data_IF_522157204913
#
_entry.id   IF_522157204913
#
_cell.length_a   1.000
_cell.length_b   1.000
_cell.length_c   1.000
_cell.angle_alpha   90.00
_cell.angle_beta   90.00
_cell.angle_gamma   90.00
#
_symmetry.space_group_name_H-M   'P 1'
#
loop_
_entity.id
_entity.type
_entity.pdbx_description
1 polymer ?
#
# COMPACT_ATOMS: atom_id res chain seq x y z
N UNK A 1 13.64 41.52 49.61
CA UNK A 1 15.02 42.78 49.53
C UNK A 1 15.91 42.23 49.75
N UNK A 2 16.83 41.72 48.43
CA UNK A 2 18.27 41.80 48.33
C UNK A 2 18.67 41.63 47.16
N UNK A 3 19.51 42.64 46.80
CA UNK A 3 19.73 42.53 45.22
C UNK A 3 21.26 41.94 45.54
N UNK A 4 21.38 41.70 44.21
CA UNK A 4 23.31 41.27 44.01
C UNK A 4 23.23 41.19 42.44
N UNK A 5 23.33 41.70 41.45
CA UNK A 5 24.20 42.84 41.33
C UNK A 5 25.43 42.05 40.64
N UNK A 6 25.48 41.83 38.95
CA UNK A 6 27.08 42.09 38.36
C UNK A 6 27.54 40.58 38.85
N UNK A 7 28.10 40.35 37.23
CA UNK A 7 29.50 39.86 36.50
C UNK A 7 28.86 39.31 35.16
N UNK A 8 29.28 40.70 34.03
CA UNK A 8 30.41 41.03 33.11
C UNK A 8 30.73 39.79 32.18
N UNK A 9 30.56 40.48 30.81
CA UNK A 9 30.88 39.70 29.61
C UNK A 9 32.09 39.04 29.39
N UNK A 10 31.96 38.18 28.29
CA UNK A 10 33.28 37.65 27.50
C UNK A 10 32.82 37.50 26.52
N UNK A 11 32.29 38.34 25.31
CA UNK A 11 32.70 37.80 24.27
C UNK A 11 33.96 37.48 23.53
N UNK A 12 33.72 36.42 22.89
CA UNK A 12 34.93 35.07 22.12
C UNK A 12 34.21 35.30 20.62
N UNK A 13 34.97 36.10 20.03
CA UNK A 13 34.84 36.58 18.83
C UNK A 13 35.97 35.30 17.94
N UNK A 14 35.34 34.16 17.38
CA UNK A 14 35.58 33.38 16.30
C UNK A 14 35.44 33.52 15.06
N UNK A 15 36.13 34.31 14.45
CA UNK A 15 36.36 34.31 13.15
C UNK A 15 37.39 33.63 12.55
N UNK A 16 36.40 32.27 11.98
CA UNK A 16 37.15 31.17 10.97
C UNK A 16 37.10 31.36 10.04
N UNK A 17 37.86 31.96 8.73
CA UNK A 17 38.79 31.95 7.60
C UNK A 17 38.63 30.99 6.81
N UNK A 18 37.55 30.41 6.17
CA UNK A 18 38.08 29.19 5.06
C UNK A 18 37.94 29.61 3.79
N UNK A 19 39.33 29.63 3.60
CA UNK A 19 39.75 29.78 2.09
C UNK A 19 39.54 28.75 1.40
N UNK A 20 38.38 29.08 0.63
CA UNK A 20 37.49 27.17 -0.63
C UNK A 20 39.24 27.79 -1.49
N UNK A 21 39.66 26.71 -1.74
CA UNK A 21 41.19 26.20 -2.91
C UNK A 21 40.14 25.83 -4.09
N UNK A 22 39.66 26.31 -5.09
CA UNK A 22 39.43 25.48 -6.54
C UNK A 22 40.40 24.91 -6.80
N UNK A 23 40.25 23.52 -6.65
CA UNK A 23 41.27 22.58 -7.84
C UNK A 23 40.53 22.49 -9.09
N UNK A 24 40.88 23.29 -10.29
CA UNK A 24 40.85 22.82 -11.20
C UNK A 24 41.25 21.90 -11.83
N UNK A 25 40.73 20.91 -11.94
CA UNK A 25 41.20 19.46 -13.23
C UNK A 25 41.36 20.01 -14.37
N UNK A 26 42.18 19.28 -15.30
CA UNK A 26 41.69 19.27 -16.85
C UNK A 26 41.14 18.19 -16.96
N UNK A 27 39.95 18.16 -17.88
CA UNK A 27 39.00 17.57 -18.09
C UNK A 27 39.70 17.37 -19.81
N UNK A 28 40.48 16.11 -19.94
CA UNK A 28 40.69 15.82 -21.17
C UNK A 28 39.10 16.11 -22.05
N UNK A 29 39.18 16.77 -23.60
CA UNK A 29 37.87 16.85 -24.79
C UNK A 29 37.96 15.34 -25.15
N UNK A 30 36.78 14.43 -24.57
CA UNK A 30 36.28 13.37 -25.36
C UNK A 30 35.80 13.51 -26.85
N UNK A 31 36.31 13.61 -27.51
CA UNK A 31 36.00 13.58 -29.04
C UNK A 31 34.52 12.40 -29.01
N UNK A 32 33.07 12.67 -28.69
CA UNK A 32 32.34 11.86 -29.61
C UNK A 32 32.06 12.52 -30.93
N UNK A 33 31.47 11.26 -31.65
CA UNK A 33 31.06 11.28 -32.94
C UNK A 33 29.73 11.68 -33.07
N UNK A 34 29.58 12.54 -33.81
CA UNK A 34 28.64 13.23 -34.47
C UNK A 34 27.78 11.99 -34.98
N UNK A 35 26.30 11.56 -34.31
CA UNK A 35 25.65 11.02 -35.10
C UNK A 35 24.52 12.18 -34.91
N UNK A 36 23.70 12.18 -36.24
CA UNK A 36 23.19 13.46 -36.28
C UNK A 36 21.48 12.67 -35.85
N UNK A 37 21.20 13.87 -34.82
CA UNK A 37 19.71 12.99 -33.56
C UNK A 37 18.46 14.29 -34.80
N UNK A 38 17.97 13.85 -35.30
CA UNK A 38 16.39 14.86 -35.68
C UNK A 38 15.98 15.13 -34.17
N UNK A 39 15.73 16.98 -34.05
CA UNK A 39 15.26 17.39 -32.92
C UNK A 39 14.11 16.85 -33.28
N UNK A 40 13.30 16.51 -32.07
CA UNK A 40 11.67 16.39 -31.96
C UNK A 40 11.80 17.37 -30.72
N UNK A 41 10.76 18.12 -31.00
CA UNK A 41 10.03 18.96 -30.02
C UNK A 41 9.94 18.43 -28.65
N UNK A 42 10.70 19.04 -27.64
CA UNK A 42 10.62 19.26 -25.91
C UNK A 42 8.96 19.50 -26.15
N UNK A 43 8.00 19.44 -25.77
CA UNK A 43 6.84 19.85 -25.33
C UNK A 43 5.81 18.54 -24.99
N UNK A 44 5.90 17.23 -25.13
CA UNK A 44 4.94 16.28 -25.12
C UNK A 44 5.30 15.83 -23.47
N UNK A 45 4.70 15.95 -22.40
CA UNK A 45 4.39 15.62 -20.78
C UNK A 45 4.48 14.22 -21.09
N UNK A 46 5.41 13.30 -21.00
CA UNK A 46 5.25 11.72 -20.89
C UNK A 46 3.86 11.12 -20.17
N UNK A 47 3.34 10.94 -21.70
CA UNK A 47 1.61 10.10 -21.24
C UNK A 47 2.09 8.76 -20.73
N UNK A 48 1.63 9.12 -19.44
CA UNK A 48 1.67 7.73 -18.41
C UNK A 48 0.85 6.21 -19.11
N UNK A 49 1.75 5.76 -19.82
CA UNK A 49 1.21 4.27 -20.96
C UNK A 49 0.41 3.68 -19.73
N UNK A 50 -0.35 2.94 -20.41
CA UNK A 50 -1.66 2.39 -19.52
C UNK A 50 -1.04 0.91 -18.79
N UNK A 51 0.03 0.36 -18.89
CA UNK A 51 0.84 -0.34 -18.30
C UNK A 51 1.36 0.32 -17.17
N UNK A 52 1.73 1.15 -16.88
CA UNK A 52 1.97 1.46 -15.19
C UNK A 52 1.00 1.75 -14.51
N UNK A 53 0.09 1.50 -14.55
CA UNK A 53 -1.42 0.89 -13.52
C UNK A 53 -1.23 0.02 -12.88
N UNK A 54 -0.22 -0.92 -12.96
CA UNK A 54 -0.45 -2.28 -13.00
C UNK A 54 0.59 -2.54 -11.95
N UNK A 55 1.87 -2.27 -11.72
CA UNK A 55 2.35 -2.15 -10.41
C UNK A 55 2.11 -1.48 -9.12
N UNK A 56 1.35 -2.29 -8.53
CA UNK A 56 1.04 -1.90 -7.33
C UNK A 56 2.30 -1.95 -6.45
N UNK A 57 3.01 -0.29 -6.46
CA UNK A 57 4.39 -0.68 -5.46
C UNK A 57 3.84 -0.50 -4.28
N UNK A 58 3.78 -1.48 -3.33
CA UNK A 58 3.56 -1.56 -1.97
C UNK A 58 4.30 -0.03 -1.65
N UNK A 59 3.57 0.73 -0.94
CA UNK A 59 4.60 1.74 -0.06
C UNK A 59 5.70 1.20 1.06
N UNK A 60 6.48 1.50 1.17
CA UNK A 60 8.00 1.41 1.89
C UNK A 60 7.60 1.83 3.19
N UNK A 61 8.29 0.88 4.15
CA UNK A 61 7.38 1.94 5.76
C UNK A 61 8.33 3.02 5.74
N UNK A 62 7.51 3.72 6.46
CA UNK A 62 7.95 5.53 6.20
C UNK A 62 8.46 5.66 7.62
N UNK A 63 10.20 5.68 7.66
CA UNK A 63 10.68 6.18 8.94
C UNK A 63 10.23 7.22 8.99
N UNK A 64 10.05 7.19 10.23
CA UNK A 64 9.60 8.93 10.81
C UNK A 64 10.08 9.09 12.58
N UNK A 65 10.29 10.59 12.41
CA UNK A 65 10.58 10.84 14.06
C UNK A 65 9.84 11.73 14.47
N UNK A 66 9.65 10.89 15.05
CA UNK A 66 8.66 11.94 16.68
C UNK A 66 8.95 12.11 17.95
N UNK A 67 8.68 13.00 18.90
CA UNK A 67 8.70 13.46 20.08
C UNK A 67 7.80 14.02 20.56
N UNK A 68 7.98 14.50 22.32
CA UNK A 68 7.05 15.19 22.80
C UNK A 68 7.73 16.52 23.25
N UNK A 69 6.85 17.22 22.53
CA UNK A 69 7.67 18.89 22.52
C UNK A 69 6.87 19.23 23.81
N UNK A 70 7.85 19.94 24.99
CA UNK A 70 6.74 20.27 25.76
C UNK A 70 8.02 21.74 26.02
N UNK A 71 7.60 23.14 26.88
CA UNK A 71 7.94 24.16 27.13
C UNK A 71 9.55 23.82 27.34
N UNK A 72 10.40 22.82 28.25
CA UNK A 72 11.33 22.75 28.42
C UNK A 72 12.24 22.65 27.24
N UNK A 73 11.78 21.90 26.46
CA UNK A 73 12.76 21.07 24.86
C UNK A 73 13.00 22.74 24.03
N UNK A 74 11.99 23.38 24.37
CA UNK A 74 12.05 24.54 23.22
C UNK A 74 12.47 25.73 24.43
N UNK A 75 12.84 25.89 25.46
CA UNK A 75 13.54 26.55 26.21
C UNK A 75 15.06 26.72 26.50
N UNK A 76 15.25 25.10 25.82
CA UNK A 76 16.76 24.64 25.52
C UNK A 76 17.46 25.07 24.41
N UNK A 77 16.47 25.58 23.03
CA UNK A 77 16.69 25.84 21.86
C UNK A 77 17.22 27.42 22.11
N UNK A 78 17.10 28.01 23.23
CA UNK A 78 17.61 29.52 23.39
C UNK A 78 16.83 30.48 22.01
N UNK A 79 15.85 30.52 22.11
CA UNK A 79 14.56 31.40 21.56
C UNK A 79 14.40 32.54 22.42
N UNK A 80 15.96 33.37 22.24
CA UNK A 80 15.65 34.66 22.72
C UNK A 80 14.62 35.82 22.02
N UNK A 81 13.86 35.08 21.60
CA UNK A 81 12.56 36.03 20.54
C UNK A 81 10.95 35.28 20.66
N UNK A 82 10.79 34.14 21.29
CA UNK A 82 9.61 33.62 21.90
C UNK A 82 9.47 34.10 22.80
N UNK A 83 8.38 34.97 23.44
CA UNK A 83 7.60 35.24 25.00
C UNK A 83 7.17 34.17 25.33
N UNK A 84 7.69 33.81 26.37
CA UNK A 84 7.42 32.56 27.03
C UNK A 84 6.04 32.21 27.60
N UNK A 85 5.40 33.20 28.04
CA UNK A 85 3.94 33.23 27.91
C UNK A 85 3.20 32.39 26.39
N UNK A 86 3.23 32.60 25.41
CA UNK A 86 2.84 31.97 24.46
C UNK A 86 3.28 30.68 24.45
N UNK A 87 3.97 29.88 24.94
CA UNK A 87 4.87 28.44 25.20
C UNK A 87 4.15 27.80 26.79
N UNK A 88 3.66 29.12 27.96
CA UNK A 88 2.96 27.99 28.66
C UNK A 88 1.95 26.87 28.38
N UNK A 89 2.04 25.63 28.30
CA UNK A 89 1.14 24.74 28.64
C UNK A 89 0.93 24.17 27.24
N UNK A 90 2.15 24.64 26.38
CA UNK A 90 2.85 23.52 25.23
C UNK A 90 3.21 22.26 25.70
N UNK A 91 2.50 21.01 25.31
CA UNK A 91 2.70 19.66 25.20
C UNK A 91 1.89 18.74 24.30
N UNK A 92 2.77 19.07 23.20
CA UNK A 92 2.20 18.57 21.75
C UNK A 92 3.51 17.52 21.20
N UNK A 93 3.08 16.01 20.74
CA UNK A 93 3.76 15.21 20.28
C UNK A 93 3.82 15.33 18.89
N UNK A 94 4.88 15.78 18.05
CA UNK A 94 4.71 15.92 16.64
C UNK A 94 6.04 15.16 16.26
N UNK A 95 5.48 14.70 15.00
CA UNK A 95 6.38 13.74 14.27
C UNK A 95 6.43 14.53 12.43
N UNK A 96 7.89 14.63 12.45
CA UNK A 96 8.55 15.15 11.11
C UNK A 96 7.46 15.09 10.03
N UNK A 97 6.78 14.08 9.52
CA UNK A 97 5.99 13.87 8.85
C UNK A 97 4.97 14.74 8.30
N UNK A 98 4.25 14.91 9.60
CA UNK A 98 2.98 15.39 9.99
C UNK A 98 3.13 16.90 10.59
N UNK A 99 4.73 17.57 10.29
CA UNK A 99 4.73 18.77 10.58
C UNK A 99 3.74 20.06 10.32
N UNK A 100 3.71 19.90 8.57
CA UNK A 100 2.76 20.60 7.84
C UNK A 100 1.45 20.51 8.04
N UNK A 101 1.01 19.81 8.49
CA UNK A 101 -0.47 19.63 8.64
C UNK A 101 -0.53 20.57 10.14
N UNK A 102 0.26 19.85 11.16
CA UNK A 102 0.14 19.93 12.31
C UNK A 102 0.06 21.80 12.83
N UNK A 103 0.84 22.52 11.87
CA UNK A 103 1.26 24.06 11.50
C UNK A 103 -0.49 24.45 11.56
N UNK A 104 -1.56 23.87 10.70
CA UNK A 104 -2.25 24.78 10.28
C UNK A 104 -3.68 23.95 11.01
N UNK A 105 -3.40 23.00 11.97
CA UNK A 105 -4.41 22.02 12.78
C UNK A 105 -4.37 22.39 14.21
N UNK A 106 -3.14 22.91 14.73
CA UNK A 106 -2.73 22.75 15.50
C UNK A 106 -3.40 24.62 16.12
N UNK A 107 -3.96 25.19 17.15
CA UNK A 107 -4.44 26.34 17.61
C UNK A 107 -3.20 27.16 18.16
N UNK A 108 -2.37 26.13 18.90
CA UNK A 108 -1.45 26.86 19.36
C UNK A 108 -0.17 27.58 18.77
N UNK A 109 -0.03 26.39 17.77
CA UNK A 109 1.18 26.33 16.59
C UNK A 109 0.58 27.62 15.48
N UNK A 110 -0.66 27.65 15.19
CA UNK A 110 -1.52 28.29 14.53
C UNK A 110 -0.55 29.88 14.78
N UNK A 111 -1.07 30.08 16.07
CA UNK A 111 -0.56 31.72 16.61
C UNK A 111 0.69 31.97 16.68
N UNK A 112 1.98 30.87 16.10
CA UNK A 112 2.90 31.38 15.75
C UNK A 112 3.44 31.42 14.72
N UNK A 113 2.64 31.08 13.98
CA UNK A 113 2.99 31.21 12.52
C UNK A 113 3.18 33.10 12.06
N UNK A 114 2.03 33.69 12.66
CA UNK A 114 2.64 35.12 12.02
C UNK A 114 3.63 35.97 12.85
N UNK A 115 4.04 35.13 14.29
CA UNK A 115 5.34 35.25 14.34
C UNK A 115 6.52 35.58 14.01
N UNK A 116 6.46 33.92 13.69
CA UNK A 116 8.16 33.36 13.40
C UNK A 116 7.98 33.38 12.03
N UNK A 117 7.10 33.08 11.15
CA UNK A 117 6.64 32.71 10.06
C UNK A 117 7.41 31.04 9.82
N UNK A 118 6.28 30.36 8.71
CA UNK A 118 6.33 29.19 8.79
C UNK A 118 7.17 28.57 8.51
N UNK A 119 8.42 28.92 7.68
CA UNK A 119 9.73 28.45 7.44
C UNK A 119 10.65 28.40 8.59
N UNK A 120 10.56 29.54 9.65
CA UNK A 120 11.62 29.34 10.76
C UNK A 120 10.72 28.35 11.66
N UNK A 121 9.48 28.40 12.06
CA UNK A 121 8.61 27.73 12.91
C UNK A 121 8.94 26.09 12.51
N UNK A 122 8.87 26.02 10.92
CA UNK A 122 9.41 24.50 10.75
C UNK A 122 10.39 24.18 11.27
N UNK A 123 11.51 24.99 10.93
CA UNK A 123 13.52 24.67 10.80
C UNK A 123 13.17 24.18 12.58
N UNK A 124 12.70 25.43 13.69
CA UNK A 124 12.55 25.40 14.95
C UNK A 124 12.11 23.66 15.62
N UNK A 125 10.69 23.69 14.94
CA UNK A 125 10.05 22.43 15.53
C UNK A 125 10.64 20.81 14.84
N UNK A 126 11.46 21.29 13.64
CA UNK A 126 12.33 19.82 13.20
C UNK A 126 13.42 20.11 14.16
N UNK A 127 14.31 20.88 14.45
CA UNK A 127 15.67 21.04 15.25
C UNK A 127 14.81 20.78 16.75
N UNK A 128 13.79 21.15 17.62
CA UNK A 128 12.91 20.63 18.57
C UNK A 128 13.31 19.00 18.64
N UNK A 129 12.45 18.28 17.69
CA UNK A 129 12.36 16.79 17.20
C UNK A 129 13.18 16.05 17.47
N UNK A 130 14.10 16.36 16.47
CA UNK A 130 15.47 16.56 16.18
C UNK A 130 16.67 15.95 17.74
N UNK A 131 16.17 17.24 18.56
CA UNK A 131 16.87 17.40 19.56
C UNK A 131 16.30 17.08 20.78
N UNK A 132 14.87 16.55 21.15
CA UNK A 132 14.44 15.74 22.15
C UNK A 132 14.68 15.00 22.92
N UNK A 133 14.79 14.84 24.10
CA UNK A 133 15.36 13.64 24.31
C UNK A 133 14.92 12.55 24.16
N UNK A 134 13.64 12.27 24.14
CA UNK A 134 12.54 11.49 23.97
C UNK A 134 12.38 11.43 22.39
N UNK A 135 12.80 11.65 21.45
CA UNK A 135 13.21 11.83 20.34
C UNK A 135 12.55 10.11 19.84
N UNK A 136 12.30 9.30 19.04
CA UNK A 136 12.35 8.40 18.49
C UNK A 136 12.16 7.99 16.73
N UNK A 137 12.76 7.09 16.49
CA UNK A 137 12.64 6.56 15.21
C UNK A 137 11.50 5.63 15.06
N UNK A 138 10.47 5.93 14.80
CA UNK A 138 8.67 5.47 14.58
C UNK A 138 8.90 4.45 13.02
N UNK A 139 8.44 3.55 13.05
CA UNK A 139 8.64 2.64 11.82
C UNK A 139 6.62 2.01 12.17
N UNK A 140 6.10 1.97 11.20
CA UNK A 140 4.42 1.95 11.28
C UNK A 140 4.27 0.93 10.51
N UNK A 141 3.28 -0.01 10.90
CA UNK A 141 2.90 -0.86 9.66
C UNK A 141 2.15 -0.42 9.06
N UNK A 142 1.56 -1.44 7.56
CA UNK A 142 0.67 -0.95 6.32
C UNK A 142 -0.37 -0.58 7.12
N UNK A 143 -1.35 0.28 6.48
CA UNK A 143 -2.66 0.62 6.67
C UNK A 143 -2.86 1.24 7.98
N UNK A 144 -1.67 1.96 8.66
CA UNK A 144 -1.37 2.70 9.61
C UNK A 144 -1.74 3.91 9.81
N UNK A 145 -1.74 5.01 10.57
CA UNK A 145 -2.13 6.50 11.31
C UNK A 145 -0.84 6.47 12.04
N UNK A 146 0.24 7.44 12.06
CA UNK A 146 0.39 7.84 13.25
C UNK A 146 -0.45 8.37 14.41
N UNK A 147 -0.18 7.85 15.57
CA UNK A 147 -0.75 8.50 16.70
C UNK A 147 0.10 8.96 17.57
N UNK A 148 0.55 10.22 17.90
CA UNK A 148 2.01 10.88 18.86
C UNK A 148 1.08 11.04 19.99
N UNK A 149 1.70 10.45 21.42
CA UNK A 149 1.16 10.78 22.44
C UNK A 149 2.32 11.23 22.97
N UNK A 150 2.02 11.97 24.34
CA UNK A 150 3.23 12.16 25.34
C UNK A 150 3.76 10.67 26.20
N UNK A 151 3.28 9.79 26.45
CA UNK A 151 3.18 8.69 26.54
C UNK A 151 4.17 7.27 25.52
N UNK A 152 3.77 7.57 24.42
CA UNK A 152 3.98 6.98 23.39
C UNK A 152 3.90 7.46 21.94
N UNK A 153 5.31 8.54 21.17
CA UNK A 153 5.94 9.33 20.53
C UNK A 153 5.60 8.20 19.39
N UNK A 154 5.74 6.95 19.27
CA UNK A 154 5.63 6.49 17.98
C UNK A 154 4.38 5.47 18.06
N UNK A 155 3.63 5.97 18.44
CA UNK A 155 1.97 5.36 18.94
C UNK A 155 1.50 5.22 17.75
N UNK A 156 0.26 4.25 16.72
CA UNK A 156 -0.27 4.32 15.75
C UNK A 156 -1.91 3.94 16.49
N UNK A 157 -2.62 3.75 14.81
CA UNK A 157 -3.69 3.29 14.92
C UNK A 157 -4.00 2.53 13.65
N UNK A 158 -4.80 2.07 13.31
CA UNK A 158 -5.42 1.13 11.91
C UNK A 158 -6.56 2.28 11.43
N UNK A 159 -6.36 2.11 10.28
CA UNK A 159 -7.40 3.14 9.41
C UNK A 159 -8.43 1.88 9.08
N UNK A 160 -9.83 2.87 9.29
CA UNK A 160 -10.27 1.87 8.66
C UNK A 160 -10.93 1.22 7.37
N UNK A 161 -10.76 -0.04 7.27
CA UNK A 161 -11.40 -0.77 8.20
C UNK A 161 -10.55 -1.97 9.09
N UNK A 162 -9.59 -1.73 8.98
CA UNK A 162 -8.28 -2.47 9.18
C UNK A 162 -8.50 -2.40 10.85
N UNK A 163 -8.13 -3.53 11.46
CA UNK A 163 -7.91 -4.04 12.93
C UNK A 163 -6.84 -4.19 13.63
N UNK A 164 -6.01 -3.76 14.56
CA UNK A 164 -5.08 -3.83 15.57
C UNK A 164 -5.09 -5.33 15.62
N UNK A 165 -4.04 -6.17 15.25
CA UNK A 165 -3.38 -7.50 15.78
C UNK A 165 -2.11 -7.74 15.77
N UNK A 166 -1.74 -7.72 16.93
CA UNK A 166 -0.52 -7.45 17.96
C UNK A 166 0.19 -6.26 16.95
N UNK A 167 1.37 -6.61 16.09
CA UNK A 167 1.95 -4.95 16.07
C UNK A 167 1.53 -5.12 14.30
N UNK A 168 0.50 -5.55 13.65
CA UNK A 168 0.55 -5.10 12.14
C UNK A 168 -1.31 -4.49 12.33
N UNK A 169 -1.78 -3.89 11.20
CA UNK A 169 -2.95 -3.81 11.08
C UNK A 169 -3.68 -4.65 9.73
N UNK A 170 -4.34 -6.05 10.24
CA UNK A 170 -5.09 -6.67 9.66
C UNK A 170 -6.33 -6.50 9.15
N UNK A 171 -6.68 -7.16 7.75
CA UNK A 171 -8.21 -7.22 7.25
C UNK A 171 -9.08 -7.93 7.89
N UNK A 172 -9.36 -7.64 9.09
CA UNK A 172 -10.43 -8.97 9.90
C UNK A 172 -11.72 -9.14 9.05
N UNK A 173 -11.65 -10.62 9.53
CA UNK A 173 -13.54 -11.05 8.82
C UNK A 173 -14.27 -9.95 9.17
N UNK A 174 -15.26 -10.09 8.39
CA UNK A 174 -15.57 -10.42 6.99
C UNK A 174 -15.67 -9.57 6.10
N UNK A 175 -14.48 -8.85 6.29
CA UNK A 175 -13.82 -8.09 5.40
C UNK A 175 -12.45 -8.97 4.56
N UNK A 176 -12.14 -8.69 3.38
CA UNK A 176 -11.23 -9.42 2.86
C UNK A 176 -10.44 -8.38 2.09
N UNK A 177 -8.91 -8.45 1.92
CA UNK A 177 -7.71 -7.78 1.60
C UNK A 177 -7.43 -7.66 0.36
N UNK A 178 -7.84 -6.96 -0.72
CA UNK A 178 -8.14 -7.18 -2.32
C UNK A 178 -7.03 -5.98 -3.04
N UNK A 179 -5.88 -6.19 -3.49
CA UNK A 179 -5.25 -5.16 -3.83
C UNK A 179 -4.95 -4.25 -3.25
N UNK A 180 -4.66 -4.81 -2.11
CA UNK A 180 -3.99 -3.38 -0.60
C UNK A 180 -5.03 -3.08 0.17
N UNK A 181 -6.31 -3.22 -0.42
CA UNK A 181 -7.70 -2.63 -0.03
C UNK A 181 -8.36 -3.83 0.76
N UNK A 182 -9.00 -3.31 1.84
CA UNK A 182 -9.80 -4.08 2.89
C UNK A 182 -10.97 -3.07 2.69
N UNK A 183 -11.94 -4.52 2.48
CA UNK A 183 -13.20 -4.02 1.90
C UNK A 183 -13.86 -5.52 2.04
N UNK A 184 -15.32 -5.09 1.12
CA UNK A 184 -16.62 -6.30 1.25
C UNK A 184 -16.30 -6.51 -0.46
N UNK A 185 -15.98 -7.55 -0.65
CA UNK A 185 -16.10 -7.86 -2.32
C UNK A 185 -17.04 -9.26 -2.50
N UNK A 186 -18.33 -8.77 -2.77
CA UNK A 186 -19.52 -9.15 -2.91
C UNK A 186 -19.17 -9.87 -4.55
N UNK A 187 -18.23 -9.52 -5.33
CA UNK A 187 -17.98 -10.62 -6.37
C UNK A 187 -16.58 -11.13 -6.37
N UNK A 188 -16.14 -11.45 -5.38
CA UNK A 188 -14.91 -11.51 -5.18
C UNK A 188 -13.55 -10.20 -5.61
N UNK A 189 -12.26 -11.02 -5.20
CA UNK A 189 -11.26 -9.92 -5.63
C UNK A 189 -10.69 -10.34 -6.88
N UNK A 190 -10.72 -9.50 -7.54
CA UNK A 190 -10.21 -9.60 -9.12
C UNK A 190 -8.91 -9.34 -8.82
N UNK A 191 -7.87 -11.08 -9.03
CA UNK A 191 -6.92 -11.13 -8.93
C UNK A 191 -5.85 -9.94 -10.13
N UNK A 192 -4.85 -8.90 -9.36
CA UNK A 192 -4.45 -8.04 -10.43
C UNK A 192 -3.44 -8.33 -10.92
N UNK A 193 -3.17 -9.53 -11.19
CA UNK A 193 -2.01 -10.59 -11.41
C UNK A 193 -3.52 -10.64 -12.82
N UNK A 194 -3.30 -10.44 -14.00
CA UNK A 194 -3.71 -11.02 -15.38
C UNK A 194 -2.85 -12.66 -15.81
N UNK A 195 -3.50 -13.48 -15.15
CA UNK A 195 -2.98 -15.09 -15.13
C UNK A 195 -2.38 -14.89 -16.38
N UNK A 196 -0.60 -14.78 -16.26
CA UNK A 196 -0.43 -15.04 -17.07
C UNK A 196 -0.71 -15.77 -18.68
N UNK A 197 -1.51 -15.31 -19.38
CA UNK A 197 -2.27 -16.28 -20.28
C UNK A 197 -1.12 -17.34 -20.88
N UNK A 198 -1.23 -18.09 -20.15
CA UNK A 198 -0.13 -19.22 -20.28
C UNK A 198 0.28 -19.48 -21.66
N UNK A 199 1.30 -18.73 -22.55
CA UNK A 199 1.63 -18.46 -23.54
C UNK A 199 2.66 -19.67 -23.74
N UNK A 200 3.11 -20.61 -22.64
CA UNK A 200 3.98 -21.55 -23.35
C UNK A 200 4.03 -23.00 -22.73
N UNK A 201 2.66 -23.56 -22.68
CA UNK A 201 1.98 -25.07 -22.68
C UNK A 201 0.66 -25.39 -22.64
N UNK A 202 0.03 -24.56 -22.14
CA UNK A 202 -1.97 -24.53 -22.28
C UNK A 202 -2.36 -23.99 -23.51
N UNK A 203 -1.48 -23.10 -24.55
CA UNK A 203 -2.17 -22.69 -26.08
C UNK A 203 -2.41 -23.97 -26.56
N UNK A 204 -1.48 -24.57 -26.97
CA UNK A 204 -1.71 -26.12 -27.46
C UNK A 204 -2.43 -26.76 -26.75
N UNK A 205 -2.47 -26.81 -25.47
CA UNK A 205 -3.52 -28.14 -25.06
C UNK A 205 -5.16 -27.28 -25.31
N UNK A 206 -5.26 -26.11 -25.45
CA UNK A 206 -6.47 -25.12 -25.04
C UNK A 206 -7.08 -25.49 -26.22
N UNK A 207 -5.95 -25.62 -27.49
CA UNK A 207 -6.49 -25.50 -29.06
C UNK A 207 -6.50 -26.92 -28.85
N UNK A 208 -5.70 -27.91 -28.13
CA UNK A 208 -6.47 -29.74 -28.85
C UNK A 208 -7.55 -29.75 -28.09
N UNK A 209 -7.54 -29.72 -26.55
CA UNK A 209 -8.40 -29.81 -26.48
C UNK A 209 -10.16 -29.08 -26.51
N UNK A 210 -9.88 -28.22 -27.61
CA UNK A 210 -11.13 -27.53 -27.54
C UNK A 210 -11.62 -28.40 -29.22
N UNK A 211 -10.55 -28.42 -30.07
CA UNK A 211 -10.87 -28.90 -31.35
C UNK A 211 -11.67 -30.70 -31.12
N UNK A 212 -12.87 -30.34 -30.95
CA UNK A 212 -13.77 -31.80 -31.55
C UNK A 212 -14.69 -32.29 -30.11
N UNK A 213 -13.94 -31.13 -29.04
CA UNK A 213 -14.80 -31.83 -27.80
C UNK A 213 -16.51 -30.36 -28.61
N UNK A 214 -17.22 -30.76 -28.49
CA UNK A 214 -18.56 -30.33 -28.62
C UNK A 214 -19.24 -30.36 -27.08
N UNK A 215 -19.37 -31.59 -26.40
CA UNK A 215 -20.49 -31.90 -25.23
C UNK A 215 -20.07 -31.75 -24.11
N UNK A 216 -20.37 -31.22 -22.96
CA UNK A 216 -19.93 -31.09 -21.52
C UNK A 216 -19.37 -32.44 -21.00
N UNK A 217 -19.89 -33.70 -21.89
CA UNK A 217 -19.87 -35.59 -21.23
C UNK A 217 -17.95 -35.52 -21.73
N UNK A 218 -18.39 -34.62 -23.02
CA UNK A 218 -16.34 -34.75 -23.37
C UNK A 218 -15.23 -33.78 -22.92
N UNK A 219 -15.79 -32.81 -22.29
CA UNK A 219 -15.11 -32.18 -21.81
C UNK A 219 -14.56 -32.30 -20.51
N UNK A 220 -15.70 -33.51 -19.70
CA UNK A 220 -15.16 -33.66 -18.29
C UNK A 220 -14.40 -34.86 -18.23
N UNK A 221 -14.33 -35.66 -19.11
CA UNK A 221 -13.34 -36.92 -19.86
C UNK A 221 -12.18 -36.67 -20.01
N UNK A 222 -11.83 -34.83 -20.23
CA UNK A 222 -10.60 -34.20 -20.31
C UNK A 222 -9.92 -33.76 -18.90
N UNK A 223 -11.15 -33.63 -17.96
CA UNK A 223 -10.82 -33.39 -16.12
C UNK A 223 -10.33 -34.75 -15.66
N UNK A 224 -9.41 -34.03 -14.83
CA UNK A 224 -9.22 -35.23 -13.29
C UNK A 224 -10.55 -35.90 -13.22
N UNK A 225 -10.39 -36.79 -11.81
CA UNK A 225 -11.44 -37.17 -11.45
C UNK A 225 -12.10 -36.54 -10.40
N UNK A 226 -10.97 -35.69 -9.89
CA UNK A 226 -11.32 -34.43 -9.04
C UNK A 226 -11.93 -33.46 -9.25
N UNK A 227 -11.87 -32.76 -10.51
CA UNK A 227 -11.88 -31.55 -11.13
C UNK A 227 -13.37 -31.61 -11.96
N UNK A 228 -13.78 -30.52 -11.68
CA UNK A 228 -15.13 -30.24 -12.90
C UNK A 228 -14.80 -29.37 -14.01
N UNK A 229 -15.57 -29.54 -14.72
CA UNK A 229 -15.08 -28.29 -16.34
C UNK A 229 -16.37 -27.23 -15.75
N UNK A 230 -15.37 -26.04 -15.77
CA UNK A 230 -16.15 -24.49 -15.73
C UNK A 230 -16.05 -23.41 -16.93
N UNK A 231 -16.52 -22.82 -17.14
CA UNK A 231 -16.43 -21.67 -17.97
C UNK A 231 -15.88 -20.88 -18.41
N UNK A 232 -15.02 -20.48 -19.22
CA UNK A 232 -14.07 -19.70 -19.18
C UNK A 232 -14.71 -18.05 -18.98
N UNK A 233 -14.92 -17.43 -18.49
CA UNK A 233 -15.56 -15.75 -18.28
C UNK A 233 -14.96 -15.04 -19.21
N UNK A 234 -15.83 -14.59 -20.40
CA UNK A 234 -15.16 -13.71 -22.11
C UNK A 234 -14.06 -14.58 -22.68
N UNK A 235 -14.47 -16.04 -22.84
CA UNK A 235 -13.78 -17.03 -23.91
C UNK A 235 -14.76 -17.51 -24.74
N UNK A 236 -14.82 -18.17 -25.94
CA UNK A 236 -15.45 -18.73 -26.57
C UNK A 236 -16.87 -19.46 -26.33
N UNK A 237 -17.87 -19.95 -26.82
CA UNK A 237 -18.97 -20.53 -25.94
C UNK A 237 -18.71 -22.25 -25.77
N UNK A 238 -17.02 -22.67 -26.19
CA UNK A 238 -16.71 -23.72 -26.03
C UNK A 238 -15.56 -23.53 -25.09
N UNK A 239 -14.80 -22.72 -24.53
CA UNK A 239 -13.71 -22.71 -23.76
C UNK A 239 -14.30 -23.28 -22.32
N UNK A 240 -13.56 -23.70 -21.82
CA UNK A 240 -13.91 -24.33 -20.66
C UNK A 240 -12.37 -24.81 -19.56
N UNK A 241 -12.07 -24.90 -18.47
CA UNK A 241 -10.78 -24.71 -17.51
C UNK A 241 -12.04 -25.94 -16.81
N UNK A 242 -10.93 -27.05 -16.92
CA UNK A 242 -10.76 -28.35 -15.32
C UNK A 242 -10.41 -27.27 -13.99
N UNK A 243 -11.50 -27.34 -12.98
CA UNK A 243 -11.33 -26.73 -11.38
C UNK A 243 -11.55 -27.85 -10.48
N UNK A 244 -11.20 -28.08 -9.71
CA UNK A 244 -11.37 -28.85 -8.32
C UNK A 244 -12.15 -27.33 -7.44
N UNK A 245 -12.67 -27.92 -7.54
CA UNK A 245 -14.11 -27.36 -7.10
C UNK A 245 -14.14 -27.12 -5.52
N UNK A 246 -13.55 -28.33 -4.66
CA UNK A 246 -13.60 -28.79 -3.37
C UNK A 246 -12.15 -28.15 -2.52
N UNK A 247 -11.50 -27.58 -3.71
CA UNK A 247 -9.84 -26.63 -3.47
C UNK A 247 -10.50 -24.99 -3.39
N UNK A 248 -11.20 -25.29 -4.42
CA UNK A 248 -11.27 -23.46 -5.36
C UNK A 248 -12.65 -22.82 -5.62
N UNK A 249 -13.31 -23.26 -3.85
CA UNK A 249 -14.82 -22.84 -4.27
C UNK A 249 -15.12 -21.56 -4.84
N UNK A 250 -14.72 -20.56 -4.82
CA UNK A 250 -14.56 -19.16 -5.42
C UNK A 250 -15.00 -19.16 -7.12
N UNK A 251 -14.36 -20.50 -7.92
CA UNK A 251 -13.82 -20.43 -9.47
C UNK A 251 -15.08 -20.61 -10.31
N UNK A 252 -15.87 -21.53 -9.63
CA UNK A 252 -17.23 -22.09 -10.81
C UNK A 252 -18.52 -21.10 -10.43
N UNK A 253 -18.51 -20.28 -9.33
CA UNK A 253 -19.80 -19.82 -9.06
C UNK A 253 -20.83 -19.30 -10.27
N UNK A 254 -20.07 -18.33 -11.16
CA UNK A 254 -20.76 -17.83 -11.87
C UNK A 254 -21.55 -18.09 -13.53
N UNK A 255 -21.20 -19.12 -14.03
CA UNK A 255 -21.48 -20.31 -14.94
C UNK A 255 -20.93 -21.45 -15.08
N UNK A 256 -22.20 -22.55 -15.18
CA UNK A 256 -22.15 -23.44 -15.94
C UNK A 256 -22.58 -23.70 -17.64
N UNK A 257 -23.00 -21.88 -17.54
CA UNK A 257 -23.44 -21.80 -19.32
C UNK A 257 -22.74 -22.12 -20.11
N UNK A 258 -22.36 -23.23 -20.74
CA UNK A 258 -21.88 -23.47 -22.13
C UNK A 258 -23.52 -23.26 -23.03
N UNK A 259 -23.49 -21.94 -23.50
CA UNK A 259 -24.81 -21.00 -23.79
C UNK A 259 -25.57 -22.19 -25.52
N UNK A 260 -24.88 -23.04 -25.73
CA UNK A 260 -25.39 -23.76 -27.26
C UNK A 260 -25.78 -25.46 -26.93
N UNK A 261 -25.74 -25.56 -25.33
CA UNK A 261 -26.04 -27.25 -25.10
C UNK A 261 -27.65 -26.79 -24.33
N UNK A 262 -28.69 -27.55 -25.76
CA UNK A 262 -29.72 -27.32 -25.02
C UNK A 262 -30.26 -28.59 -23.77
N UNK A 263 -29.32 -28.04 -22.87
CA UNK A 263 -29.51 -28.84 -21.48
C UNK A 263 -29.67 -27.35 -20.30
N UNK A 264 -30.75 -27.80 -20.06
CA UNK A 264 -31.34 -26.54 -18.81
C UNK A 264 -30.42 -26.28 -17.73
N UNK A 265 -30.70 -24.96 -17.11
CA UNK A 265 -29.73 -24.67 -16.22
C UNK A 265 -29.88 -25.51 -14.76
N UNK A 266 -28.96 -26.40 -14.83
CA UNK A 266 -28.22 -27.35 -13.78
C UNK A 266 -27.98 -26.21 -12.78
N UNK A 267 -28.59 -26.26 -12.02
CA UNK A 267 -28.40 -25.07 -10.84
C UNK A 267 -27.41 -26.44 -10.19
N UNK A 268 -26.08 -25.93 -9.98
CA UNK A 268 -25.09 -26.34 -8.79
C UNK A 268 -25.74 -26.66 -7.66
N UNK A 269 -26.03 -27.64 -6.67
CA UNK A 269 -26.41 -28.09 -5.37
C UNK A 269 -25.77 -26.67 -4.71
N UNK A 270 -26.37 -26.62 -3.71
CA UNK A 270 -25.35 -25.86 -2.84
C UNK A 270 -24.20 -26.96 -2.31
N UNK A 271 -23.09 -27.06 -1.54
CA UNK A 271 -22.57 -27.68 -0.91
C UNK A 271 -23.04 -27.62 0.15
N UNK A 272 -24.20 -28.67 0.89
CA UNK A 272 -24.97 -28.59 2.26
C UNK A 272 -25.00 -29.88 2.45
N UNK A 273 -24.26 -31.18 1.93
CA UNK A 273 -23.92 -32.47 2.53
C UNK A 273 -22.52 -33.21 2.91
N UNK A 274 -22.12 -32.20 4.14
CA UNK A 274 -20.96 -32.73 4.76
C UNK A 274 -21.01 -32.60 6.38
N UNK A 275 -21.75 -33.64 6.60
CA UNK A 275 -22.25 -34.10 8.09
C UNK A 275 -23.03 -35.30 8.05
N UNK A 276 -22.20 -36.61 8.61
CA UNK A 276 -22.35 -37.65 8.89
C UNK A 276 -23.47 -38.41 7.66
N UNK A 277 -22.90 -40.10 7.16
CA UNK A 277 -23.14 -40.88 7.70
C UNK A 277 -22.31 -41.94 7.28
N UNK A 278 -21.97 -42.38 8.00
CA UNK A 278 -20.61 -43.96 7.36
C UNK A 278 -21.92 -45.03 6.71
N UNK A 279 -22.06 -45.43 5.57
CA UNK A 279 -21.85 -47.03 4.80
C UNK A 279 -22.06 -46.79 3.28
N UNK A 280 -21.14 -47.91 2.84
CA UNK A 280 -20.64 -47.88 1.45
C UNK A 280 -22.37 -48.28 0.52
N UNK A 281 -21.77 -48.39 -1.01
CA UNK A 281 -22.30 -48.44 -1.73
C UNK A 281 -23.90 -48.24 -2.56
N UNK A 282 -23.57 -47.15 -3.37
CA UNK A 282 -23.95 -47.27 -4.75
C UNK A 282 -23.53 -46.21 -5.87
N UNK A 283 -23.09 -46.22 -6.93
CA UNK A 283 -22.80 -45.70 -8.00
C UNK A 283 -23.96 -45.00 -8.13
N UNK A 284 -24.46 -43.78 -8.24
CA UNK A 284 -25.14 -42.89 -9.29
C UNK A 284 -24.83 -42.67 -10.78
N UNK A 285 -25.59 -43.18 -11.71
CA UNK A 285 -25.33 -42.97 -12.89
C UNK A 285 -26.52 -41.68 -12.91
N UNK A 286 -25.80 -40.85 -13.59
CA UNK A 286 -26.64 -39.64 -14.09
C UNK A 286 -27.29 -40.48 -15.09
N UNK A 287 -28.80 -40.29 -15.40
CA UNK A 287 -29.46 -40.90 -16.19
C UNK A 287 -29.55 -39.86 -17.33
N UNK A 288 -29.16 -39.97 -18.47
CA UNK A 288 -28.96 -39.75 -19.59
C UNK A 288 -30.86 -39.54 -20.49
N UNK A 289 -31.50 -38.90 -20.34
CA UNK A 289 -32.67 -38.51 -21.24
C UNK A 289 -32.31 -38.94 -22.59
N UNK A 290 -32.73 -39.43 -22.94
CA UNK A 290 -33.37 -39.51 -24.64
C UNK A 290 -34.06 -39.00 -25.06
N UNK A 291 -33.81 -37.77 -25.96
CA UNK A 291 -35.20 -37.25 -26.86
C UNK A 291 -34.31 -38.07 -28.13
#
# INVERSE_FOLDING_TARGET
MRLSALQIAAAATYTLSFLQMSSAHPSKPVRFARHASHARDLSAQPSVGPVSLRQHHEPRAVVDVCANIDANVLSDLNLLTVPLSALVGLDVCLCLSMLPLALTTDVQLETLVPLLGINNLTALLTAAIDGAPDSKHCTYPQHSKPLCSSSDPCGWECESPYVKEGDECVCQWPYTSCNGVCGSFTHGCGSSTPKARRLGTNLERRIETSIGVTTLEEAQKTCKEDETVCGVHAGSNLAYECINVGINVESCKYSCLFKDFRVSPIVCPPSRWWLRFRKPLHRHRCLGHRG
#
